data_IF_953415988436
#
_entry.id   IF_953415988436
#
_cell.length_a   1.000
_cell.length_b   1.000
_cell.length_c   1.000
_cell.angle_alpha   90.00
_cell.angle_beta   90.00
_cell.angle_gamma   90.00
#
_symmetry.space_group_name_H-M   'P 1'
#
loop_
_entity.id
_entity.type
_entity.pdbx_description
1 polymer ?
#
# COMPACT_ATOMS: atom_id res chain seq x y z
N UNK A 1 -17.37 9.12 -16.38
CA UNK A 1 -16.87 8.28 -16.25
C UNK A 1 -16.84 6.88 -16.74
N UNK A 2 -17.80 6.07 -15.87
CA UNK A 2 -18.29 4.86 -15.97
C UNK A 2 -18.65 5.05 -17.39
N UNK A 3 -20.05 5.71 -17.34
CA UNK A 3 -21.11 5.77 -18.96
C UNK A 3 -20.21 5.71 -19.90
N UNK A 4 -18.92 7.12 -20.00
CA UNK A 4 -18.33 6.68 -21.41
C UNK A 4 -17.23 5.67 -21.56
N UNK A 5 -16.81 5.13 -20.79
CA UNK A 5 -16.03 3.59 -21.30
C UNK A 5 -17.53 2.20 -21.37
N UNK A 6 -18.13 2.15 -21.42
CA UNK A 6 -19.52 1.49 -21.13
C UNK A 6 -19.77 1.88 -22.65
N UNK A 7 -20.20 2.85 -22.96
CA UNK A 7 -20.47 3.09 -24.17
C UNK A 7 -19.62 3.60 -25.01
N UNK A 8 -18.24 3.58 -24.79
CA UNK A 8 -16.66 2.93 -25.58
C UNK A 8 -16.87 1.62 -26.25
N UNK A 9 -16.97 0.49 -24.99
CA UNK A 9 -17.20 -0.23 -24.95
C UNK A 9 -18.44 -1.14 -25.92
N UNK A 10 -18.94 -0.67 -25.75
CA UNK A 10 -20.68 -0.94 -26.83
C UNK A 10 -20.79 -0.34 -28.52
N UNK A 11 -19.89 0.48 -28.85
CA UNK A 11 -19.53 0.99 -29.53
C UNK A 11 -18.72 0.54 -30.54
N UNK A 12 -17.48 0.15 -29.43
CA UNK A 12 -16.50 -0.84 -30.29
C UNK A 12 -16.80 -2.20 -30.40
N UNK A 13 -17.76 -3.09 -29.66
CA UNK A 13 -18.63 -4.10 -30.00
C UNK A 13 -19.79 -3.47 -31.40
N UNK A 14 -19.86 -2.90 -31.29
CA UNK A 14 -20.75 -2.30 -33.23
C UNK A 14 -19.99 -1.52 -34.11
N UNK A 15 -18.64 -2.33 -34.29
CA UNK A 15 -18.07 -1.97 -34.99
C UNK A 15 -17.94 -0.38 -35.71
N UNK A 16 -18.36 0.47 -34.83
CA UNK A 16 -17.94 2.07 -34.67
C UNK A 16 -16.69 2.51 -34.14
N UNK A 17 -15.66 2.29 -34.48
CA UNK A 17 -14.18 2.56 -34.25
C UNK A 17 -14.02 3.80 -33.98
N UNK A 18 -14.35 4.75 -34.43
CA UNK A 18 -14.08 6.00 -34.39
C UNK A 18 -14.61 6.39 -33.35
N UNK A 19 -16.13 6.29 -33.12
CA UNK A 19 -17.27 6.93 -31.74
C UNK A 19 -16.42 6.52 -30.22
N UNK A 20 -16.25 4.85 -30.88
CA UNK A 20 -15.31 4.23 -29.60
C UNK A 20 -14.24 4.66 -29.17
N UNK A 21 -13.23 5.37 -30.30
CA UNK A 21 -12.16 6.28 -29.70
C UNK A 21 -12.35 7.22 -29.10
N UNK A 22 -12.68 7.54 -29.64
CA UNK A 22 -13.99 9.54 -28.91
C UNK A 22 -14.01 9.49 -27.56
N UNK A 23 -15.30 8.12 -27.07
CA UNK A 23 -15.39 7.94 -25.64
C UNK A 23 -14.89 7.82 -25.20
N UNK A 24 -13.79 6.66 -25.89
CA UNK A 24 -12.12 6.27 -24.63
C UNK A 24 -11.53 7.16 -24.06
N UNK A 25 -11.40 8.32 -25.38
CA UNK A 25 -10.29 9.49 -24.89
C UNK A 25 -11.41 10.28 -23.95
N UNK A 26 -12.37 10.41 -23.69
CA UNK A 26 -13.27 11.39 -23.07
C UNK A 26 -13.45 11.05 -21.59
N UNK A 27 -13.54 9.40 -21.61
CA UNK A 27 -13.03 8.79 -20.36
C UNK A 27 -11.94 8.80 -19.41
N UNK A 28 -10.99 8.44 -20.25
CA UNK A 28 -9.92 9.02 -20.16
C UNK A 28 -9.94 10.40 -19.70
N UNK A 29 -10.23 11.37 -20.23
CA UNK A 29 -9.63 12.75 -19.83
C UNK A 29 -10.70 12.73 -18.14
N UNK A 30 -11.58 12.68 -18.57
CA UNK A 30 -12.50 12.40 -16.77
C UNK A 30 -11.86 11.84 -16.28
N UNK A 31 -11.07 10.75 -15.95
CA UNK A 31 -10.33 9.77 -15.57
C UNK A 31 -9.28 10.86 -14.73
N UNK A 32 -8.38 11.66 -15.98
CA UNK A 32 -7.23 12.16 -15.91
C UNK A 32 -7.61 13.33 -14.56
N UNK A 33 -9.01 14.10 -14.93
CA UNK A 33 -9.02 14.87 -14.21
C UNK A 33 -9.80 14.47 -12.22
N UNK A 34 -10.34 13.72 -12.66
CA UNK A 34 -10.91 12.69 -10.95
C UNK A 34 -9.70 12.09 -10.10
N UNK A 35 -8.47 11.85 -11.01
CA UNK A 35 -7.27 11.46 -10.55
C UNK A 35 -6.52 12.83 -9.86
N UNK A 36 -6.64 13.70 -10.42
CA UNK A 36 -6.00 15.64 -10.40
C UNK A 36 -6.60 15.59 -8.59
N UNK A 37 -8.21 15.49 -8.63
CA UNK A 37 -8.68 15.80 -7.92
C UNK A 37 -8.81 14.96 -6.57
N UNK A 38 -8.56 14.43 -6.76
CA UNK A 38 -8.36 13.01 -5.67
C UNK A 38 -6.87 13.31 -5.13
N UNK A 39 -5.71 13.49 -5.77
CA UNK A 39 -4.44 13.73 -5.14
C UNK A 39 -4.54 14.92 -4.44
N UNK A 40 -4.95 16.01 -4.88
CA UNK A 40 -5.58 17.09 -4.13
C UNK A 40 -5.80 16.95 -2.80
N UNK A 41 -7.29 16.64 -2.70
CA UNK A 41 -7.68 15.61 -1.36
C UNK A 41 -7.20 15.37 -0.92
N UNK A 42 -6.74 13.73 -1.28
CA UNK A 42 -5.70 13.14 -0.25
C UNK A 42 -4.46 13.58 0.66
N UNK A 43 -3.71 14.81 -0.20
CA UNK A 43 -2.69 15.66 0.18
C UNK A 43 -3.74 16.45 1.48
N UNK A 44 -4.48 16.71 1.09
CA UNK A 44 -5.00 17.99 2.17
C UNK A 44 -5.56 17.60 3.51
N UNK A 45 -5.79 16.30 3.31
CA UNK A 45 -6.48 15.23 4.29
C UNK A 45 -5.27 14.33 5.11
N UNK A 46 -4.20 14.24 4.08
CA UNK A 46 -2.72 13.65 4.88
C UNK A 46 -2.37 14.70 5.72
N UNK A 47 -2.03 15.96 5.31
CA UNK A 47 -1.54 16.84 5.91
C UNK A 47 -2.36 17.45 7.40
N UNK A 48 -3.55 17.69 7.44
CA UNK A 48 -4.38 17.96 8.11
C UNK A 48 -4.45 17.01 9.56
N UNK A 49 -4.63 15.38 9.08
CA UNK A 49 -4.46 14.43 10.12
C UNK A 49 -3.38 14.41 10.62
N UNK A 50 -2.16 14.96 10.17
CA UNK A 50 -0.76 14.57 10.67
C UNK A 50 -0.06 15.76 11.11
N UNK A 51 -0.89 17.10 11.36
CA UNK A 51 -0.59 18.48 11.82
C UNK A 51 -0.04 18.27 13.04
N UNK A 52 -0.92 17.93 13.96
CA UNK A 52 -0.61 17.72 15.15
C UNK A 52 0.10 16.40 16.08
N UNK A 53 0.43 15.61 14.82
CA UNK A 53 0.98 14.03 15.85
C UNK A 53 2.20 13.94 15.75
N UNK A 54 2.68 13.07 16.20
CA UNK A 54 4.42 12.90 16.59
C UNK A 54 5.22 12.74 15.63
N UNK A 55 5.99 12.87 15.76
CA UNK A 55 7.12 12.22 14.37
C UNK A 55 7.47 11.01 13.95
N UNK A 56 6.82 10.38 14.46
CA UNK A 56 6.39 8.67 14.39
C UNK A 56 5.37 7.95 13.94
N UNK A 57 4.50 8.70 14.46
CA UNK A 57 3.21 8.62 14.16
C UNK A 57 2.55 9.12 12.79
N UNK A 58 2.12 8.46 11.49
CA UNK A 58 1.92 8.34 9.98
C UNK A 58 0.33 8.27 10.22
N UNK A 59 -0.83 9.07 10.25
CA UNK A 59 -2.56 8.98 9.83
C UNK A 59 -2.29 9.04 8.56
N UNK A 60 -3.24 7.68 8.24
CA UNK A 60 -3.69 7.32 6.54
C UNK A 60 -5.17 6.75 6.33
N UNK A 61 -5.97 7.29 7.64
CA UNK A 61 -7.26 7.14 7.59
C UNK A 61 -8.26 7.94 6.59
N UNK A 62 -8.84 7.34 6.12
CA UNK A 62 -10.00 8.28 4.95
C UNK A 62 -9.31 8.48 3.40
N UNK A 63 -8.10 7.97 3.43
CA UNK A 63 -7.10 7.77 2.48
C UNK A 63 -7.84 6.66 1.09
N UNK A 64 -7.62 6.70 -0.14
CA UNK A 64 -7.44 5.27 -0.91
C UNK A 64 -6.03 4.75 -0.87
N UNK A 65 -6.08 3.61 -1.40
CA UNK A 65 -5.23 2.79 -1.02
C UNK A 65 -3.69 3.00 -1.70
N UNK A 66 -4.12 3.56 -2.85
CA UNK A 66 -3.28 3.72 -4.07
C UNK A 66 -2.58 5.42 -3.15
N UNK A 67 -3.12 5.75 -2.80
CA UNK A 67 -2.58 6.95 -2.07
C UNK A 67 -1.78 7.01 -1.03
N UNK A 68 -2.41 6.21 0.17
CA UNK A 68 -2.08 5.64 1.56
C UNK A 68 -0.89 5.28 1.37
N UNK A 69 -0.36 4.15 -0.05
CA UNK A 69 0.72 3.37 -0.46
C UNK A 69 2.33 4.65 -0.53
N UNK A 70 1.33 5.27 -1.29
CA UNK A 70 2.27 6.40 -1.66
C UNK A 70 2.88 7.53 -0.59
N UNK A 71 1.87 7.57 0.22
CA UNK A 71 2.07 8.46 1.55
C UNK A 71 3.29 7.23 2.69
N UNK A 72 2.41 6.06 2.40
CA UNK A 72 3.87 5.50 3.80
C UNK A 72 5.02 5.46 2.75
N UNK A 73 4.97 4.89 1.81
CA UNK A 73 6.66 4.98 1.30
C UNK A 73 6.95 6.20 1.36
N UNK A 74 6.40 6.90 1.30
CA UNK A 74 7.22 8.73 1.48
C UNK A 74 7.41 8.81 3.06
N UNK A 75 6.58 8.53 3.90
CA UNK A 75 6.65 8.33 5.27
C UNK A 75 8.55 7.46 5.94
N UNK A 76 8.41 6.55 5.61
CA UNK A 76 9.50 4.94 5.77
C UNK A 76 10.86 5.79 5.44
N UNK A 77 10.62 6.34 4.00
CA UNK A 77 11.93 6.98 3.41
C UNK A 77 12.39 8.07 4.40
N UNK A 78 11.36 9.32 4.99
CA UNK A 78 12.07 9.99 5.84
C UNK A 78 12.14 9.98 7.29
N UNK A 79 11.64 8.41 7.71
CA UNK A 79 11.87 7.87 9.02
C UNK A 79 13.71 7.93 8.87
N UNK A 80 13.30 6.55 7.87
CA UNK A 80 15.10 6.07 8.00
C UNK A 80 15.88 7.50 7.70
N UNK A 81 15.88 8.46 6.93
CA UNK A 81 17.02 9.35 6.77
C UNK A 81 16.76 9.99 8.14
N UNK A 82 16.12 10.21 9.03
CA UNK A 82 15.94 10.58 10.68
C UNK A 82 16.77 9.41 11.36
N UNK A 83 16.76 8.64 11.00
CA UNK A 83 17.41 7.76 11.95
C UNK A 83 16.35 7.28 12.83
N UNK A 84 15.28 6.79 12.24
CA UNK A 84 13.35 6.64 13.80
C UNK A 84 13.51 4.98 13.06
N UNK A 85 13.71 4.57 14.66
CA UNK A 85 13.66 3.01 14.30
C UNK A 85 12.42 2.41 14.29
N UNK A 86 11.40 2.77 14.34
CA UNK A 86 9.97 2.40 14.45
C UNK A 86 9.21 3.43 13.92
N UNK A 87 7.91 3.44 13.19
CA UNK A 87 6.66 3.94 12.71
C UNK A 87 5.57 3.49 12.80
N UNK A 88 4.54 4.19 13.07
CA UNK A 88 3.47 4.12 13.67
C UNK A 88 2.75 4.40 12.60
N UNK A 89 1.96 3.45 11.93
CA UNK A 89 1.20 4.25 10.70
C UNK A 89 -0.58 3.60 11.17
N UNK A 90 -1.11 4.53 10.95
CA UNK A 90 -2.65 4.50 11.58
C UNK A 90 -3.60 4.37 10.33
N UNK A 91 -3.77 3.25 10.04
CA UNK A 91 -4.70 2.75 9.00
C UNK A 91 -6.09 2.99 9.48
N UNK A 92 -6.65 2.36 10.44
CA UNK A 92 -8.49 3.06 10.40
C UNK A 92 -8.35 1.13 11.05
N UNK A 93 -9.65 1.29 11.64
CA UNK A 93 -10.55 0.16 12.34
C UNK A 93 -11.46 -0.25 11.02
N UNK A 94 -11.42 0.11 9.92
CA UNK A 94 -12.34 -0.63 8.84
C UNK A 94 -13.72 -0.38 9.20
N UNK A 95 -14.02 0.27 10.17
CA UNK A 95 -15.62 0.97 10.64
C UNK A 95 -16.49 1.65 9.88
N UNK A 96 -15.76 2.22 8.80
CA UNK A 96 -16.84 3.12 7.64
C UNK A 96 -16.24 2.72 6.09
N UNK A 97 -15.96 1.90 5.74
CA UNK A 97 -15.37 1.35 4.60
C UNK A 97 -16.78 1.12 4.01
N UNK A 98 -17.18 0.62 3.49
CA UNK A 98 -18.65 0.00 2.25
C UNK A 98 -18.18 -1.13 2.29
N UNK A 99 -18.69 -1.97 3.15
CA UNK A 99 -18.52 -3.47 3.70
C UNK A 99 -18.13 -3.72 4.80
N UNK A 100 -17.24 -2.85 5.40
CA UNK A 100 -16.62 -2.93 6.65
C UNK A 100 -15.16 -3.60 6.23
N UNK A 101 -14.61 -3.89 4.92
CA UNK A 101 -13.18 -4.43 4.98
C UNK A 101 -12.46 -3.11 5.37
N UNK A 102 -11.36 -3.46 6.11
CA UNK A 102 -10.52 -2.94 5.49
C UNK A 102 -9.63 -2.81 4.81
N UNK A 103 -9.58 -1.96 3.32
CA UNK A 103 -8.53 -2.09 2.81
C UNK A 103 -7.24 -2.04 2.85
N UNK A 104 -7.10 -0.71 3.27
CA UNK A 104 -5.64 -0.43 3.68
C UNK A 104 -5.10 -1.14 4.27
N UNK A 105 -5.25 -1.73 5.59
CA UNK A 105 -4.68 -2.93 6.17
C UNK A 105 -3.78 -3.84 5.67
N UNK A 106 -4.47 -4.90 5.01
CA UNK A 106 -3.57 -5.76 3.70
C UNK A 106 -2.89 -4.99 2.23
N UNK A 107 -3.06 -4.14 2.05
CA UNK A 107 -2.33 -3.24 1.26
C UNK A 107 -1.39 -2.74 1.73
N UNK A 108 -1.04 -2.07 2.86
CA UNK A 108 0.14 -1.52 3.83
C UNK A 108 0.57 -2.62 4.00
N UNK A 109 0.17 -4.17 4.68
CA UNK A 109 1.02 -5.28 5.23
C UNK A 109 1.71 -5.82 3.64
N UNK A 110 0.91 -5.99 2.89
CA UNK A 110 1.72 -6.65 1.33
C UNK A 110 2.98 -5.48 0.97
N UNK A 111 2.76 -4.22 1.28
CA UNK A 111 4.02 -2.90 0.87
C UNK A 111 5.25 -3.41 1.56
N UNK A 112 4.95 -3.48 3.41
CA UNK A 112 5.94 -4.30 3.94
C UNK A 112 6.72 -5.06 3.58
N UNK A 113 5.65 -5.81 3.60
CA UNK A 113 6.38 -7.78 2.84
C UNK A 113 7.28 -7.66 1.90
N UNK A 114 6.82 -6.35 0.85
CA UNK A 114 7.73 -6.46 -0.41
C UNK A 114 9.07 -5.45 -0.11
N UNK A 115 9.17 -4.69 0.93
CA UNK A 115 10.29 -3.76 1.25
C UNK A 115 11.10 -5.05 1.88
N UNK A 116 10.63 -5.71 2.39
CA UNK A 116 11.24 -6.45 3.71
C UNK A 116 11.44 -5.72 5.09
N UNK A 117 10.26 -5.15 5.06
CA UNK A 117 10.06 -4.89 6.44
C UNK A 117 9.01 -5.72 7.44
N UNK A 118 8.98 -5.42 8.69
CA UNK A 118 8.26 -6.10 9.64
C UNK A 118 6.95 -5.00 10.60
N UNK A 119 6.08 -5.39 9.95
CA UNK A 119 4.77 -4.76 10.62
C UNK A 119 4.06 -5.63 11.16
N UNK A 120 3.78 -5.11 12.55
CA UNK A 120 2.83 -5.70 14.06
C UNK A 120 1.94 -5.07 13.91
N UNK A 121 0.79 -5.61 14.49
CA UNK A 121 -0.23 -4.90 14.84
C UNK A 121 -0.36 -4.29 16.43
N UNK A 122 -0.75 -3.23 16.95
CA UNK A 122 -0.83 -2.94 18.04
C UNK A 122 -1.75 -3.76 18.50
N UNK A 123 -1.61 -4.38 19.66
CA UNK A 123 -2.48 -5.22 20.42
C UNK A 123 -3.52 -4.38 21.40
N UNK A 124 -3.42 -3.36 21.35
CA UNK A 124 -4.53 -2.59 21.80
C UNK A 124 -5.53 -1.44 21.20
N UNK A 125 -4.58 -1.74 19.96
CA UNK A 125 -5.71 -0.43 18.83
C UNK A 125 -5.05 -1.61 17.41
N UNK A 126 -6.55 -2.09 16.83
CA UNK A 126 -6.34 -2.96 15.72
C UNK A 126 -6.77 -1.75 14.13
N UNK A 127 -6.38 -0.59 14.44
CA UNK A 127 -6.30 0.25 13.46
C UNK A 127 -4.64 1.30 13.85
N UNK A 128 -3.53 0.60 14.15
CA UNK A 128 -2.29 0.83 14.17
C UNK A 128 -1.51 0.04 13.62
N UNK A 129 -0.71 -0.26 12.49
CA UNK A 129 0.50 -1.00 12.47
C UNK A 129 1.46 -0.19 12.88
N UNK A 130 2.74 -0.94 13.46
CA UNK A 130 3.63 -0.53 14.24
C UNK A 130 5.14 -1.10 12.78
N UNK A 131 5.24 -0.36 12.03
CA UNK A 131 6.81 -0.92 11.24
C UNK A 131 8.09 -0.34 11.68
N UNK A 132 9.00 -1.49 11.68
CA UNK A 132 10.09 -1.25 12.58
C UNK A 132 11.41 -1.32 11.24
N UNK A 133 11.70 -0.18 11.31
CA UNK A 133 12.49 0.49 10.12
C UNK A 133 13.86 0.24 10.30
N UNK A 134 14.57 -0.31 11.54
CA UNK A 134 16.07 -0.74 11.92
C UNK A 134 16.43 -2.08 11.60
N UNK A 135 15.55 -2.23 10.92
CA UNK A 135 16.09 -3.94 10.62
C UNK A 135 16.60 -5.24 11.59
N UNK A 136 15.91 -4.47 12.70
CA UNK A 136 15.98 -5.18 14.23
C UNK A 136 14.53 -5.83 14.40
N UNK A 137 14.01 -7.48 13.70
CA UNK A 137 13.41 -7.94 14.65
C UNK A 137 12.97 -7.80 16.09
N UNK A 138 12.22 -7.33 16.02
CA UNK A 138 11.82 -7.20 17.49
C UNK A 138 10.67 -8.49 17.88
N UNK A 139 11.50 -9.12 18.52
CA UNK A 139 11.54 -10.71 19.08
C UNK A 139 10.31 -10.97 18.73
N UNK A 140 10.33 -12.59 18.61
CA UNK A 140 8.91 -13.32 17.96
C UNK A 140 8.38 -12.87 16.90
N UNK A 141 8.62 -14.00 15.70
CA UNK A 141 8.44 -14.18 14.36
C UNK A 141 9.13 -14.54 13.61
N UNK A 142 9.39 -16.00 13.10
CA UNK A 142 10.14 -16.50 12.29
C UNK A 142 10.66 -16.00 10.76
N UNK A 143 11.41 -15.14 10.53
CA UNK A 143 11.70 -14.78 9.29
C UNK A 143 12.07 -16.04 8.19
N UNK A 144 11.68 -16.71 7.17
CA UNK A 144 12.40 -16.95 6.43
C UNK A 144 13.24 -16.07 5.57
N UNK A 145 14.52 -15.88 5.01
CA UNK A 145 14.78 -14.95 3.93
C UNK A 145 15.34 -15.59 2.92
N UNK A 146 15.26 -15.05 2.16
CA UNK A 146 14.90 -15.73 0.38
C UNK A 146 16.88 -16.08 0.42
N UNK A 147 17.49 -15.45 0.93
CA UNK A 147 18.82 -16.24 1.14
C UNK A 147 19.09 -16.88 1.82
N UNK A 148 18.50 -18.00 2.43
CA UNK A 148 18.70 -19.01 3.42
C UNK A 148 18.79 -20.31 2.59
N UNK A 149 17.93 -19.96 1.17
CA UNK A 149 17.54 -21.26 0.49
C UNK A 149 18.86 -21.88 0.00
N UNK A 150 19.51 -20.70 -0.46
CA UNK A 150 20.39 -21.10 -1.31
C UNK A 150 22.11 -21.66 -0.17
N UNK A 151 21.66 -21.85 0.88
CA UNK A 151 23.08 -22.53 1.96
C UNK A 151 22.85 -23.93 2.07
N UNK A 152 21.58 -24.04 2.45
CA UNK A 152 20.78 -24.99 2.76
C UNK A 152 20.86 -26.67 1.23
N UNK A 153 21.63 -26.33 0.12
CA UNK A 153 21.75 -27.31 -0.32
C UNK A 153 22.95 -27.91 -0.79
N UNK A 154 24.12 -26.84 0.08
CA UNK A 154 25.62 -27.92 0.33
C UNK A 154 25.75 -28.42 1.46
N UNK A 155 24.76 -28.77 1.98
CA UNK A 155 25.04 -29.86 3.20
C UNK A 155 24.31 -31.46 3.82
N UNK A 156 23.77 -31.69 2.64
CA UNK A 156 23.38 -32.79 3.03
C UNK A 156 23.28 -33.91 1.24
N UNK A 157 24.35 -33.78 1.42
CA UNK A 157 25.37 -34.70 -0.47
C UNK A 157 26.14 -35.79 0.26
N UNK A 158 26.23 -36.17 1.30
CA UNK A 158 27.11 -36.71 1.74
C UNK A 158 26.60 -38.63 2.12
N UNK A 159 26.49 -39.12 0.65
CA UNK A 159 26.27 -40.43 0.89
C UNK A 159 27.00 -40.94 -0.14
N UNK A 160 27.29 -42.41 0.51
CA UNK A 160 29.07 -43.13 0.02
C UNK A 160 28.40 -43.95 -1.28
N UNK A 161 29.30 -44.14 -1.71
CA UNK A 161 29.46 -44.71 -3.11
C UNK A 161 30.42 -46.01 -2.58
N UNK A 162 30.01 -47.01 -2.51
CA UNK A 162 30.76 -48.80 -2.74
C UNK A 162 29.92 -49.67 -3.50
#
# INVERSE_FOLDING_TARGET
>A
MAQCFEESHAAYAAHEGARAKELSEQGRAHQREMDRLNGKASEWIFSENNKDRRPDEVDLHGLYVKEAISFTERAINEARAQGTAKVHLIVGKGLHSPRGVAKLKPAIEELMQKQGLVAQLDEKNAGVLIVSLDGQLSGAGSVVQPDDITRQLEKDGGCLIM
#
